data_IF_116373451889
#
_entry.id   IF_116373451889
#
_cell.length_a   1.000
_cell.length_b   1.000
_cell.length_c   1.000
_cell.angle_alpha   90.00
_cell.angle_beta   90.00
_cell.angle_gamma   90.00
#
_symmetry.space_group_name_H-M   'P 1'
#
loop_
_entity.id
_entity.type
_entity.pdbx_description
1 polymer ?
#
# COMPACT_ATOMS: atom_id res chain seq x y z
N UNK A 1 27.36 -17.53 -70.17
CA UNK A 1 26.16 -18.15 -70.21
C UNK A 1 26.18 -19.30 -68.66
N UNK A 2 25.64 -18.99 -67.75
CA UNK A 2 24.14 -19.01 -67.33
C UNK A 2 23.71 -20.25 -66.88
N UNK A 3 23.14 -20.46 -65.77
CA UNK A 3 21.95 -21.48 -64.58
C UNK A 3 23.22 -22.65 -64.38
N UNK A 4 22.73 -22.64 -63.20
CA UNK A 4 21.53 -22.32 -62.15
C UNK A 4 21.70 -23.75 -61.07
N UNK A 5 21.73 -23.44 -59.67
CA UNK A 5 21.21 -23.91 -58.60
C UNK A 5 20.79 -25.54 -58.87
N UNK A 6 21.09 -26.54 -57.60
CA UNK A 6 20.59 -26.64 -56.57
C UNK A 6 20.65 -27.03 -55.15
N UNK A 7 20.29 -26.77 -54.45
CA UNK A 7 20.36 -27.13 -52.61
C UNK A 7 19.92 -28.34 -52.77
N UNK A 8 20.22 -29.03 -51.43
CA UNK A 8 19.93 -29.90 -50.52
C UNK A 8 20.59 -29.17 -48.89
N UNK A 9 19.41 -28.94 -48.18
CA UNK A 9 19.98 -28.57 -47.17
C UNK A 9 18.75 -29.68 -46.05
N UNK A 10 19.83 -30.72 -45.39
CA UNK A 10 19.37 -31.53 -44.38
C UNK A 10 19.26 -30.76 -42.73
N UNK A 11 18.15 -31.17 -42.85
CA UNK A 11 17.68 -30.21 -41.47
C UNK A 11 17.79 -30.78 -40.38
N UNK A 12 18.38 -30.11 -39.27
CA UNK A 12 19.35 -30.35 -37.87
C UNK A 12 17.96 -29.88 -36.93
N UNK A 13 17.24 -31.46 -36.61
CA UNK A 13 16.18 -31.34 -35.58
C UNK A 13 16.57 -31.05 -34.69
N UNK A 14 16.23 -29.20 -33.50
CA UNK A 14 16.58 -28.78 -32.57
C UNK A 14 15.42 -29.44 -31.84
N UNK A 15 15.13 -30.27 -31.53
CA UNK A 15 13.44 -30.14 -30.55
C UNK A 15 13.66 -29.36 -29.17
N UNK A 16 13.57 -28.22 -29.43
CA UNK A 16 13.38 -27.35 -28.21
C UNK A 16 12.39 -27.68 -27.63
N UNK A 17 12.10 -28.38 -26.26
CA UNK A 17 11.25 -28.28 -25.42
C UNK A 17 10.75 -26.77 -24.76
N UNK A 18 9.21 -26.69 -25.22
CA UNK A 18 8.55 -25.47 -25.03
C UNK A 18 8.59 -25.88 -23.39
N UNK A 19 8.83 -25.41 -22.58
CA UNK A 19 8.55 -25.08 -21.39
C UNK A 19 7.60 -23.77 -21.14
N UNK A 20 6.24 -24.57 -21.25
CA UNK A 20 4.88 -23.50 -21.13
C UNK A 20 5.23 -23.17 -20.43
N UNK A 21 5.28 -22.19 -20.21
CA UNK A 21 5.13 -20.90 -18.78
C UNK A 21 3.36 -20.94 -18.78
N UNK A 22 2.59 -21.20 -17.90
CA UNK A 22 1.90 -21.17 -17.19
C UNK A 22 1.75 -20.01 -16.66
N UNK A 23 0.42 -19.19 -17.43
CA UNK A 23 0.04 -17.92 -16.40
C UNK A 23 0.04 -18.35 -15.23
N UNK A 24 0.66 -18.03 -14.25
CA UNK A 24 0.01 -18.06 -12.77
C UNK A 24 -0.92 -17.30 -12.56
N UNK A 25 -2.17 -17.53 -12.60
CA UNK A 25 -3.45 -17.09 -12.12
C UNK A 25 -3.39 -16.45 -10.46
N UNK A 26 -2.86 -14.65 -10.64
CA UNK A 26 -3.04 -13.91 -9.61
C UNK A 26 -4.30 -14.64 -8.63
N UNK A 27 -4.12 -15.42 -7.59
CA UNK A 27 -5.33 -15.56 -7.21
C UNK A 27 -5.85 -14.31 -6.20
N UNK A 28 -7.19 -14.36 -6.76
CA UNK A 28 -8.17 -12.93 -6.04
C UNK A 28 -7.84 -13.35 -4.61
N UNK A 29 -7.10 -11.64 -4.15
CA UNK A 29 -6.71 -11.62 -2.58
C UNK A 29 -8.02 -11.69 -1.99
N UNK A 30 -8.11 -12.17 -0.77
CA UNK A 30 -9.79 -12.35 0.15
C UNK A 30 -9.91 -10.84 0.25
N UNK A 31 -10.80 -9.60 0.28
CA UNK A 31 -10.98 -8.52 0.62
C UNK A 31 -10.30 -8.33 2.01
N UNK A 32 -9.79 -7.14 2.37
CA UNK A 32 -9.39 -6.66 3.99
C UNK A 32 -10.85 -6.56 4.50
N UNK A 33 -10.62 -7.59 5.93
CA UNK A 33 -11.99 -7.38 6.48
C UNK A 33 -11.92 -6.68 7.76
N UNK A 34 -13.09 -6.45 8.79
CA UNK A 34 -12.79 -5.98 10.33
C UNK A 34 -11.72 -6.61 11.28
N UNK A 35 -11.67 -8.16 11.03
CA UNK A 35 -10.67 -8.61 11.73
C UNK A 35 -9.15 -8.79 11.22
N UNK A 36 -8.96 -8.45 10.54
CA UNK A 36 -7.95 -8.41 9.41
C UNK A 36 -7.14 -6.89 10.44
N UNK A 37 -7.97 -5.79 10.16
CA UNK A 37 -7.61 -4.63 10.61
C UNK A 37 -7.28 -4.36 12.10
N UNK A 38 -8.40 -5.00 12.89
CA UNK A 38 -8.78 -5.43 14.73
C UNK A 38 -7.24 -6.08 14.87
N UNK A 39 -6.84 -6.69 14.54
CA UNK A 39 -5.48 -7.86 14.83
C UNK A 39 -4.51 -7.26 14.37
N UNK A 40 -4.39 -6.23 13.71
CA UNK A 40 -3.55 -5.29 13.01
C UNK A 40 -2.68 -4.54 14.11
N UNK A 41 -1.29 -4.75 13.89
CA UNK A 41 -0.24 -4.30 14.90
C UNK A 41 0.60 -3.56 14.43
N UNK A 42 1.08 -1.87 14.48
CA UNK A 42 1.79 -1.21 14.23
C UNK A 42 3.46 -1.94 14.52
N UNK A 43 4.46 -1.98 13.85
CA UNK A 43 5.38 -2.97 14.20
C UNK A 43 6.42 -1.66 13.26
N UNK A 44 7.94 -1.24 14.33
CA UNK A 44 8.93 -0.48 14.20
C UNK A 44 9.36 -0.81 12.53
N UNK A 45 9.48 -2.41 11.83
CA UNK A 45 9.72 -2.71 11.08
C UNK A 45 8.94 -2.60 9.73
N UNK A 46 7.55 -2.77 9.99
CA UNK A 46 6.62 -2.60 8.79
C UNK A 46 6.51 -0.86 8.89
N UNK A 47 7.19 0.02 9.73
CA UNK A 47 6.66 1.26 10.06
C UNK A 47 7.98 1.94 9.04
N UNK A 48 9.25 1.45 9.27
CA UNK A 48 10.53 2.14 8.02
C UNK A 48 9.84 1.96 6.78
N UNK A 49 9.31 0.57 6.53
CA UNK A 49 8.95 0.41 4.76
C UNK A 49 7.82 1.40 4.47
N UNK A 50 6.92 1.41 5.59
CA UNK A 50 6.03 2.46 5.71
C UNK A 50 6.33 3.71 5.08
N UNK A 51 7.26 4.24 5.40
CA UNK A 51 7.83 5.52 5.68
C UNK A 51 8.59 5.76 4.17
N UNK A 52 9.27 4.94 4.08
CA UNK A 52 10.42 4.40 2.58
C UNK A 52 9.23 4.94 1.33
N UNK A 53 8.16 3.63 1.62
CA UNK A 53 7.01 3.53 0.60
C UNK A 53 6.24 5.44 0.11
N UNK A 54 5.79 6.19 1.53
CA UNK A 54 4.95 7.52 1.64
C UNK A 54 6.12 8.09 1.06
N UNK A 55 7.19 8.45 1.11
CA UNK A 55 8.06 9.28 0.56
C UNK A 55 7.83 9.20 -1.04
N UNK A 56 7.81 7.65 -1.60
CA UNK A 56 7.94 7.27 -3.17
C UNK A 56 6.47 7.59 -3.41
N UNK A 57 5.17 7.35 -2.25
CA UNK A 57 4.11 8.16 -2.83
C UNK A 57 3.67 9.41 -2.66
N UNK A 58 4.40 9.75 -2.35
CA UNK A 58 4.24 11.49 -2.15
C UNK A 58 4.74 12.36 -3.24
N UNK A 59 6.05 11.77 -3.97
CA UNK A 59 6.41 11.80 -5.44
C UNK A 59 5.75 11.42 -6.26
N UNK A 60 4.70 10.60 -6.47
CA UNK A 60 3.69 10.42 -7.07
C UNK A 60 2.67 10.76 -7.39
N UNK A 61 2.24 10.82 -5.80
CA UNK A 61 0.85 11.70 -6.01
C UNK A 61 1.03 13.45 -6.31
N UNK A 62 1.91 13.72 -6.11
CA UNK A 62 2.94 15.57 -6.65
C UNK A 62 2.65 15.46 -8.15
N UNK A 63 3.74 14.51 -8.27
CA UNK A 63 3.59 14.36 -10.01
C UNK A 63 2.43 14.15 -10.99
N UNK A 64 1.38 13.71 -10.59
CA UNK A 64 0.43 13.42 -11.21
C UNK A 64 -0.73 14.01 -11.37
N UNK A 65 -1.34 14.94 -11.78
CA UNK A 65 -2.37 15.86 -11.86
C UNK A 65 -3.71 15.49 -11.13
N UNK A 66 -4.02 14.22 -11.63
CA UNK A 66 -4.73 13.37 -10.54
C UNK A 66 -5.09 13.24 -9.25
N UNK A 67 -4.34 13.41 -8.95
CA UNK A 67 -4.36 13.54 -7.15
C UNK A 67 -4.95 14.94 -6.65
N UNK A 68 -4.82 15.91 -7.85
CA UNK A 68 -5.09 17.30 -7.35
C UNK A 68 -6.45 17.13 -7.04
N UNK A 69 -7.51 16.77 -8.27
CA UNK A 69 -8.95 16.72 -7.80
C UNK A 69 -9.27 15.14 -7.08
N UNK A 70 -8.17 14.55 -7.06
CA UNK A 70 -8.87 13.06 -6.12
C UNK A 70 -8.12 12.73 -5.42
N UNK A 71 -7.28 13.53 -4.18
CA UNK A 71 -5.94 12.76 -3.04
C UNK A 71 -6.46 11.65 -2.75
N UNK A 72 -5.03 11.26 -2.58
CA UNK A 72 -5.07 9.21 -2.15
C UNK A 72 -5.46 9.30 -0.80
N UNK A 73 -5.42 10.44 -0.15
CA UNK A 73 -5.73 10.46 1.30
C UNK A 73 -6.83 11.62 1.50
N UNK A 74 -7.82 11.36 1.67
CA UNK A 74 -8.99 12.03 2.06
C UNK A 74 -9.76 12.74 3.33
N UNK A 75 -9.89 13.49 3.32
CA UNK A 75 -10.16 13.64 5.13
C UNK A 75 -11.40 12.72 5.19
N UNK A 76 -12.27 12.43 4.43
CA UNK A 76 -13.28 11.38 4.36
C UNK A 76 -12.56 10.03 4.64
N UNK A 77 -12.06 9.42 3.70
CA UNK A 77 -10.96 8.25 4.13
C UNK A 77 -10.24 8.44 5.38
N UNK A 78 -9.68 9.64 6.00
CA UNK A 78 -8.82 9.79 7.29
C UNK A 78 -10.07 9.58 8.41
N UNK A 79 -11.46 9.83 8.50
CA UNK A 79 -12.16 10.19 9.65
C UNK A 79 -13.34 9.07 9.54
N UNK A 80 -13.06 8.24 8.38
CA UNK A 80 -14.22 7.63 7.82
C UNK A 80 -14.51 6.87 9.24
N UNK A 81 -15.82 6.40 9.61
CA UNK A 81 -16.38 5.82 10.17
C UNK A 81 -16.16 4.00 10.05
N UNK A 82 -16.18 4.12 8.99
CA UNK A 82 -15.88 2.62 8.05
C UNK A 82 -14.87 2.77 7.82
N UNK A 83 -13.50 1.56 8.57
CA UNK A 83 -12.29 1.22 8.16
C UNK A 83 -11.85 0.39 7.25
N UNK A 84 -13.03 -0.40 7.08
CA UNK A 84 -13.09 -1.64 5.89
C UNK A 84 -13.11 -0.75 4.81
N UNK A 85 -13.94 0.03 4.50
CA UNK A 85 -14.74 0.37 3.05
C UNK A 85 -13.56 1.44 3.14
N UNK A 86 -13.23 2.47 4.14
CA UNK A 86 -11.46 2.97 3.70
C UNK A 86 -10.46 2.42 3.42
N UNK A 87 -10.33 1.11 3.73
CA UNK A 87 -9.34 0.45 3.41
C UNK A 87 -9.52 -0.11 1.87
N UNK A 88 -10.53 -0.69 1.65
CA UNK A 88 -10.76 -1.39 0.48
C UNK A 88 -11.09 -0.16 -0.68
N UNK A 89 -11.37 0.95 -0.31
CA UNK A 89 -10.77 2.38 -1.69
C UNK A 89 -9.57 2.68 -1.49
N UNK A 90 -9.05 2.53 -0.47
CA UNK A 90 -7.43 3.08 -0.33
C UNK A 90 -6.87 2.08 -1.14
N UNK A 91 -7.03 0.59 -0.90
CA UNK A 91 -6.48 -0.12 -1.57
C UNK A 91 -6.54 -0.45 -3.29
N UNK A 92 -7.95 -0.39 -3.73
CA UNK A 92 -8.72 -0.24 -5.18
C UNK A 92 -7.49 0.80 -5.74
N UNK A 93 -7.66 2.08 -5.18
CA UNK A 93 -6.86 3.12 -5.95
C UNK A 93 -5.51 3.06 -5.87
N UNK A 94 -4.64 2.06 -4.84
CA UNK A 94 -2.99 2.06 -5.44
C UNK A 94 -2.83 0.58 -6.47
N UNK A 95 -3.52 -0.41 -6.21
CA UNK A 95 -3.67 -1.14 -7.53
C UNK A 95 -3.86 -1.01 -8.67
N UNK A 96 -4.77 0.16 -9.00
CA UNK A 96 -4.97 -0.11 -10.65
C UNK A 96 -3.98 1.68 -10.82
N UNK A 97 -3.23 1.98 -9.88
CA UNK A 97 -2.23 3.32 -10.34
C UNK A 97 -0.91 2.75 -10.03
N UNK A 98 -0.42 2.41 -11.47
CA UNK A 98 0.77 2.01 -11.60
C UNK A 98 2.29 2.55 -10.88
N UNK A 99 2.30 3.82 -10.91
CA UNK A 99 3.17 4.72 -10.33
C UNK A 99 2.96 4.12 -8.84
N UNK A 100 2.06 3.55 -8.20
CA UNK A 100 1.54 3.70 -6.42
C UNK A 100 2.13 2.28 -6.22
N UNK A 101 1.91 1.41 -7.32
CA UNK A 101 1.69 0.05 -7.26
C UNK A 101 3.26 -0.03 -7.36
N UNK A 102 3.98 0.29 -8.35
CA UNK A 102 5.56 0.27 -8.16
C UNK A 102 6.14 1.19 -7.17
N UNK A 103 6.21 2.07 -6.65
CA UNK A 103 6.34 3.19 -5.66
C UNK A 103 6.37 2.33 -4.31
N UNK A 104 5.41 1.57 -4.12
CA UNK A 104 5.14 0.33 -2.89
C UNK A 104 5.72 -1.02 -3.00
N UNK A 105 6.02 -1.53 -4.01
CA UNK A 105 7.08 -2.79 -4.40
C UNK A 105 8.71 -2.14 -4.39
N UNK A 106 8.76 -0.94 -5.04
CA UNK A 106 10.01 -0.53 -4.72
C UNK A 106 10.39 -0.32 -3.09
N UNK A 107 9.78 -0.17 -2.05
CA UNK A 107 9.83 0.16 -0.98
C UNK A 107 9.81 -1.17 -0.42
N UNK A 108 9.81 -2.18 -0.66
CA UNK A 108 9.56 -3.62 0.04
C UNK A 108 8.10 -4.07 0.83
N UNK A 109 7.26 -3.20 0.65
CA UNK A 109 5.98 -3.55 1.05
C UNK A 109 4.32 -3.32 0.23
N UNK A 110 3.62 -4.47 0.36
CA UNK A 110 2.43 -4.70 -0.53
C UNK A 110 1.81 -3.84 -0.65
N UNK A 111 1.27 -3.52 -1.67
CA UNK A 111 -0.42 -2.54 -1.55
C UNK A 111 -1.41 -2.84 -0.36
N UNK A 112 -1.70 -4.33 0.03
CA UNK A 112 -2.01 -4.67 1.21
C UNK A 112 -1.73 -4.49 2.42
N UNK A 113 -0.59 -4.44 2.53
CA UNK A 113 0.09 -4.29 3.77
C UNK A 113 0.55 -2.26 4.11
N UNK A 114 0.90 -1.76 3.12
CA UNK A 114 0.51 -0.78 3.05
C UNK A 114 -0.73 0.34 3.74
N UNK A 115 -1.84 -0.42 2.74
CA UNK A 115 -2.83 0.37 2.97
C UNK A 115 -3.67 -0.77 4.77
N UNK A 116 -3.67 -1.38 5.13
CA UNK A 116 -3.58 -1.86 6.21
C UNK A 116 -2.75 -1.16 7.45
N UNK A 117 -1.36 -0.69 7.43
CA UNK A 117 -0.72 0.08 8.08
C UNK A 117 -1.23 1.99 8.33
N UNK A 118 -1.74 2.29 7.17
CA UNK A 118 -1.66 3.15 6.74
C UNK A 118 -2.96 3.73 7.68
N UNK A 119 -4.29 2.78 7.62
CA UNK A 119 -5.68 3.04 8.06
C UNK A 119 -5.20 2.51 9.67
N UNK A 120 -4.29 1.98 9.80
CA UNK A 120 -4.37 2.00 11.60
C UNK A 120 -3.86 2.61 11.83
N UNK A 121 -2.76 3.28 11.19
CA UNK A 121 -1.66 4.62 11.82
C UNK A 121 -2.65 5.94 12.21
N UNK A 122 -3.23 5.99 11.23
CA UNK A 122 -4.37 6.81 11.21
C UNK A 122 -5.11 7.12 12.30
N UNK A 123 -5.67 6.37 12.33
CA UNK A 123 -6.61 5.31 13.54
C UNK A 123 -5.93 5.49 14.84
N UNK A 124 -4.76 5.32 15.43
CA UNK A 124 -4.00 5.51 16.38
C UNK A 124 -3.49 6.62 16.47
N UNK A 125 -2.96 7.42 15.50
CA UNK A 125 -2.90 9.06 15.61
C UNK A 125 -3.91 9.84 16.14
N UNK A 126 -5.15 9.38 15.63
CA UNK A 126 -5.97 10.24 16.37
C UNK A 126 -7.10 10.03 17.29
N UNK A 127 -6.55 8.78 18.35
CA UNK A 127 -6.76 8.26 19.24
C UNK A 127 -5.48 8.90 20.11
N UNK A 128 -4.48 8.65 19.77
CA UNK A 128 -3.55 9.47 20.98
C UNK A 128 -4.12 10.98 20.52
N UNK A 129 -4.60 11.93 19.98
CA UNK A 129 -4.73 12.91 20.11
C UNK A 129 -5.76 13.65 20.58
N UNK A 130 -7.01 12.85 20.83
CA UNK A 130 -7.87 13.13 21.11
C UNK A 130 -7.94 12.87 22.96
N UNK A 131 -6.74 11.00 23.39
CA UNK A 131 -6.44 11.39 24.59
C UNK A 131 -5.39 12.48 25.63
N UNK A 132 -4.67 13.12 24.50
CA UNK A 132 -3.39 14.16 24.50
C UNK A 132 -4.47 15.76 24.53
N UNK A 133 -5.40 15.72 24.08
CA UNK A 133 -6.28 16.89 24.31
C UNK A 133 -7.14 16.59 25.65
N UNK A 134 -7.38 15.84 25.79
CA UNK A 134 -8.32 15.21 27.49
C UNK A 134 -10.12 15.10 26.79
N UNK A 135 -10.20 14.93 25.19
CA UNK A 135 -11.48 14.63 24.79
C UNK A 135 -11.99 13.08 25.20
N UNK A 136 -11.01 12.51 24.79
CA UNK A 136 -11.15 10.89 25.53
C UNK A 136 -10.25 10.60 27.02
N UNK A 137 -11.03 10.61 27.95
CA UNK A 137 -10.47 9.68 29.08
C UNK A 137 -9.11 8.72 29.43
N UNK A 138 -9.70 7.64 27.73
CA UNK A 138 -9.12 6.60 28.05
C UNK A 138 -9.19 5.95 26.59
N UNK A 139 -8.38 5.30 26.05
CA UNK A 139 -9.11 4.12 25.06
C UNK A 139 -10.22 3.78 25.31
N UNK A 140 -11.38 3.57 23.84
CA UNK A 140 -12.14 2.90 23.97
C UNK A 140 -12.18 1.19 24.06
N UNK A 141 -12.89 0.22 24.96
CA UNK A 141 -12.74 -0.93 24.68
C UNK A 141 -12.60 -1.41 23.22
N UNK A 142 -11.82 -2.47 22.94
CA UNK A 142 -11.90 -2.82 21.69
C UNK A 142 -10.76 -2.62 20.66
N UNK A 143 -10.83 -1.34 20.87
CA UNK A 143 -9.42 -0.25 20.14
C UNK A 143 -8.42 -1.10 20.59
N UNK A 144 -6.81 -1.24 20.05
CA UNK A 144 -5.66 -1.57 19.78
C UNK A 144 -4.90 -0.46 20.74
N UNK A 145 -4.57 -0.83 22.11
CA UNK A 145 -3.85 0.30 22.57
C UNK A 145 -2.32 0.49 22.45
N UNK A 146 -2.01 -0.93 22.14
CA UNK A 146 -1.02 -0.95 21.51
C UNK A 146 -0.37 -0.30 20.30
N UNK A 147 -0.98 0.03 19.64
CA UNK A 147 -0.92 1.44 18.42
C UNK A 147 -1.19 2.44 19.03
N UNK A 148 -1.87 2.74 19.85
CA UNK A 148 -1.80 3.94 20.28
C UNK A 148 -0.62 4.84 21.10
N UNK A 149 -0.25 3.09 21.91
CA UNK A 149 1.26 3.20 22.56
C UNK A 149 2.72 3.45 21.74
N UNK A 150 2.02 3.06 20.73
CA UNK A 150 3.24 2.56 19.14
C UNK A 150 3.44 4.00 19.01
N UNK A 151 2.64 4.79 18.52
CA UNK A 151 2.31 6.36 18.39
C UNK A 151 3.10 7.49 19.03
N UNK A 152 2.27 7.31 20.07
CA UNK A 152 3.37 7.72 21.45
C UNK A 152 4.41 7.63 21.17
N UNK A 153 5.45 6.64 21.22
CA UNK A 153 6.73 6.16 21.23
C UNK A 153 7.84 7.19 19.85
N UNK A 154 6.42 7.19 18.61
CA UNK A 154 7.19 7.09 17.09
C UNK A 154 6.16 8.86 16.94
N UNK A 155 5.84 9.63 17.56
CA UNK A 155 4.78 10.88 17.54
C UNK A 155 5.59 12.14 16.46
N UNK A 156 6.73 12.01 16.33
CA UNK A 156 6.99 13.19 15.84
C UNK A 156 7.59 12.51 13.85
N UNK A 157 7.85 10.89 14.08
CA UNK A 157 7.66 10.59 12.91
C UNK A 157 6.59 10.20 12.24
N UNK A 158 5.41 9.92 12.87
CA UNK A 158 4.26 9.70 12.74
C UNK A 158 3.64 11.01 11.75
N UNK A 159 3.82 11.69 12.65
CA UNK A 159 3.24 13.53 12.11
C UNK A 159 4.13 13.55 10.66
N UNK A 160 5.11 13.74 11.05
CA UNK A 160 5.87 13.62 9.63
C UNK A 160 5.49 13.12 8.16
N UNK A 161 5.63 11.56 8.80
CA UNK A 161 4.77 10.94 7.43
C UNK A 161 3.53 11.31 6.79
N UNK A 162 2.49 11.55 8.20
CA UNK A 162 1.31 11.59 7.46
C UNK A 162 0.89 12.82 6.82
N UNK A 163 1.70 13.67 7.01
CA UNK A 163 1.58 14.87 6.68
C UNK A 163 2.44 14.82 5.29
N UNK A 164 3.32 14.09 4.87
CA UNK A 164 3.67 14.17 3.23
C UNK A 164 2.78 12.95 2.63
N UNK A 165 2.08 12.39 2.98
CA UNK A 165 0.51 11.79 2.70
C UNK A 165 -0.26 12.55 2.26
N UNK A 166 -0.31 13.87 3.01
CA UNK A 166 -1.47 14.77 3.11
C UNK A 166 -2.56 15.02 4.09
N UNK A 167 -1.97 14.04 4.88
CA UNK A 167 -3.16 14.28 6.57
C UNK A 167 -2.24 15.02 6.98
N UNK A 168 -2.91 16.27 7.41
CA UNK A 168 -2.38 17.39 8.63
C UNK A 168 -3.52 17.56 9.58
N UNK A 169 -3.30 17.64 10.79
CA UNK A 169 -4.00 17.87 12.03
C UNK A 169 -4.97 18.65 11.90
#
# INVERSE_FOLDING_TARGET
MVHATRRVIVAMLCSAAAAAVLPRAAGAQTAIDVYELADYRLTPEVFERFVRASHRVADVTRDDPAFTFAPLFTRDVALSGDAVAAAAGLLTRIEHHQGLSKALEDAGITPREFTKFAITLIAAHLAHGFLASGVLPRVPSGAPTINVAFVEAHTSEVVDVLARLGIRD
#
